data_IF_462278928473
#
_entry.id   IF_462278928473
#
_cell.length_a   1.000
_cell.length_b   1.000
_cell.length_c   1.000
_cell.angle_alpha   90.00
_cell.angle_beta   90.00
_cell.angle_gamma   90.00
#
_symmetry.space_group_name_H-M   'P 1'
#
loop_
_entity.id
_entity.type
_entity.pdbx_description
1 polymer ?
#
# COMPACT_ATOMS: atom_id res chain seq x y z
N UNK A 1 -5.66 -10.31 -7.62
CA UNK A 1 -6.41 -10.73 -7.05
C UNK A 1 -7.15 -11.84 -6.61
N UNK A 2 -6.73 -12.90 -7.57
CA UNK A 2 -7.27 -14.19 -7.14
C UNK A 2 -6.76 -14.80 -5.81
N UNK A 3 -5.65 -14.35 -5.53
CA UNK A 3 -4.64 -14.61 -4.67
C UNK A 3 -4.71 -14.04 -2.98
N UNK A 4 -5.94 -13.05 -3.01
CA UNK A 4 -6.72 -12.94 -2.11
C UNK A 4 -7.68 -13.63 -0.97
N UNK A 5 -8.07 -14.33 -1.88
CA UNK A 5 -8.95 -15.62 -1.16
C UNK A 5 -8.26 -16.87 -0.48
N UNK A 6 -7.14 -16.73 -1.49
CA UNK A 6 -6.15 -18.11 -0.63
C UNK A 6 -5.54 -17.48 0.54
N UNK A 7 -4.95 -16.08 0.28
CA UNK A 7 -4.59 -16.12 1.73
C UNK A 7 -5.53 -15.65 2.56
N UNK A 8 -7.06 -15.95 2.79
CA UNK A 8 -8.06 -15.61 3.69
C UNK A 8 -8.19 -14.21 4.37
N UNK A 9 -7.78 -13.32 3.46
CA UNK A 9 -7.89 -11.48 3.60
C UNK A 9 -9.15 -11.36 3.75
N UNK A 10 -9.68 -10.74 4.64
CA UNK A 10 -10.62 -10.22 5.64
C UNK A 10 -10.95 -8.89 5.11
N UNK A 11 -9.95 -7.93 5.13
CA UNK A 11 -10.07 -6.68 4.73
C UNK A 11 -9.17 -5.95 3.82
N UNK A 12 -9.22 -5.48 3.22
CA UNK A 12 -8.35 -5.18 1.65
C UNK A 12 -9.31 -4.26 0.77
N UNK A 13 -7.96 -3.22 0.14
CA UNK A 13 -8.28 -2.45 -0.58
C UNK A 13 -7.20 -1.87 -1.80
N UNK A 14 -7.81 -1.83 -2.88
CA UNK A 14 -6.59 -1.23 -4.03
C UNK A 14 -7.11 -0.06 -4.37
N UNK A 15 -5.89 0.32 -4.57
CA UNK A 15 -5.75 2.43 -4.75
C UNK A 15 -5.52 1.95 -6.26
N UNK A 16 -6.12 2.81 -6.74
CA UNK A 16 -6.40 3.39 -8.46
C UNK A 16 -6.10 4.69 -8.38
N UNK A 17 -6.80 5.18 -9.21
CA UNK A 17 -7.31 7.06 -9.54
C UNK A 17 -7.99 6.72 -8.20
N UNK A 18 -7.86 8.35 -7.95
CA UNK A 18 -8.80 9.25 -6.40
C UNK A 18 -8.63 8.54 -5.23
N UNK A 19 -7.23 8.27 -5.33
CA UNK A 19 -6.69 7.45 -4.34
C UNK A 19 -6.86 8.74 -2.85
N UNK A 20 -6.77 9.68 -3.21
CA UNK A 20 -6.91 10.53 -1.82
C UNK A 20 -7.62 10.80 -1.39
N UNK A 21 -8.51 10.98 -2.40
CA UNK A 21 -10.54 10.97 -1.75
C UNK A 21 -10.28 9.63 -1.06
N UNK A 22 -10.43 8.55 -1.32
CA UNK A 22 -10.64 7.45 -0.73
C UNK A 22 -9.57 6.73 0.68
N UNK A 23 -8.57 7.83 0.41
CA UNK A 23 -7.53 7.73 1.63
C UNK A 23 -8.34 8.92 3.26
N UNK A 24 -8.94 9.34 2.42
CA UNK A 24 -8.99 10.80 3.56
C UNK A 24 -10.50 10.12 3.97
N UNK A 25 -11.57 9.54 3.29
CA UNK A 25 -12.81 8.84 3.52
C UNK A 25 -12.73 8.15 5.05
N UNK A 26 -11.51 6.92 4.23
CA UNK A 26 -11.38 5.89 5.28
C UNK A 26 -10.73 6.77 6.75
N UNK A 27 -9.77 7.42 6.52
CA UNK A 27 -9.33 7.92 7.60
C UNK A 27 -10.20 8.86 8.74
N UNK A 28 -10.97 9.35 7.62
CA UNK A 28 -12.43 10.23 8.42
C UNK A 28 -13.70 8.79 9.40
N UNK A 29 -13.81 7.60 8.43
CA UNK A 29 -14.37 7.18 8.90
C UNK A 29 -13.57 6.19 10.12
N UNK A 30 -12.42 6.29 10.04
CA UNK A 30 -11.59 5.26 11.10
C UNK A 30 -11.43 3.79 10.87
N UNK A 31 -11.39 3.47 9.31
CA UNK A 31 -11.36 2.43 8.28
C UNK A 31 -10.11 2.09 8.12
N UNK A 32 -9.58 0.59 8.88
CA UNK A 32 -8.44 0.48 8.68
C UNK A 32 -8.29 -1.03 7.95
N UNK A 33 -7.14 -1.56 7.23
CA UNK A 33 -7.11 -2.44 6.13
C UNK A 33 -6.07 -3.25 6.76
N UNK A 34 -5.97 -5.11 6.62
CA UNK A 34 -5.24 -5.42 6.60
C UNK A 34 -3.91 -6.01 5.14
N UNK A 35 -4.75 -5.36 3.97
CA UNK A 35 -4.30 -5.44 2.67
C UNK A 35 -4.45 -4.16 2.05
N UNK A 36 -3.57 -3.54 1.37
CA UNK A 36 -3.96 -2.29 0.90
C UNK A 36 -3.11 -2.51 -0.74
N UNK A 37 -3.60 -2.64 -1.53
CA UNK A 37 -2.96 -2.82 -2.87
C UNK A 37 -2.92 -1.07 -3.48
N UNK A 38 -1.56 -0.84 -3.75
CA UNK A 38 -1.23 0.25 -4.53
C UNK A 38 -1.03 0.14 -6.07
N UNK A 39 -2.00 0.39 -7.29
CA UNK A 39 -1.46 0.23 -8.53
C UNK A 39 -2.14 1.72 -8.86
N UNK A 40 -0.97 2.96 -9.12
CA UNK A 40 -1.44 4.22 -9.44
C UNK A 40 -1.45 3.86 -10.80
N UNK A 41 -1.69 5.29 -11.76
CA UNK A 41 -1.53 5.23 -12.96
C UNK A 41 0.27 5.78 -13.54
N UNK A 42 0.22 5.17 -14.81
CA UNK A 42 1.66 5.55 -15.09
C UNK A 42 2.40 7.05 -14.96
N UNK A 43 3.69 6.89 -14.36
CA UNK A 43 4.52 8.43 -14.13
C UNK A 43 4.23 9.37 -12.65
N UNK A 44 2.99 8.49 -12.20
CA UNK A 44 2.40 10.05 -10.84
C UNK A 44 3.42 9.85 -9.83
N UNK A 45 4.58 8.77 -9.46
CA UNK A 45 5.46 9.31 -8.32
C UNK A 45 4.69 9.15 -7.48
N UNK A 46 3.41 8.43 -7.15
CA UNK A 46 3.01 8.99 -5.96
C UNK A 46 2.71 8.24 -4.41
N UNK A 47 3.63 7.16 -4.71
CA UNK A 47 3.45 5.79 -3.61
C UNK A 47 3.96 6.60 -2.38
N UNK A 48 5.22 7.33 -2.48
CA UNK A 48 5.57 7.81 -1.22
C UNK A 48 4.44 8.48 -0.39
N UNK A 49 3.69 9.29 -1.18
CA UNK A 49 2.84 10.28 -0.26
C UNK A 49 1.69 9.36 0.28
N UNK A 50 1.48 8.59 -0.51
CA UNK A 50 0.78 7.22 -0.13
C UNK A 50 0.95 6.52 1.26
N UNK A 51 2.05 6.00 1.15
CA UNK A 51 2.58 5.33 1.57
C UNK A 51 2.70 5.57 3.47
N UNK A 52 3.36 7.08 3.40
CA UNK A 52 3.23 8.30 4.11
C UNK A 52 1.90 8.59 5.15
N UNK A 53 0.77 8.54 4.21
CA UNK A 53 -0.56 9.11 4.76
C UNK A 53 -1.00 7.70 5.23
N UNK A 54 -0.84 6.60 5.00
CA UNK A 54 -1.17 5.18 5.26
C UNK A 54 -0.77 5.35 6.71
N UNK A 55 0.47 5.48 6.93
CA UNK A 55 1.73 5.15 8.23
C UNK A 55 0.86 6.68 8.97
N UNK A 56 0.60 7.34 8.91
CA UNK A 56 -0.22 8.79 9.72
C UNK A 56 -1.33 9.01 10.50
N UNK A 57 -1.82 8.08 9.21
CA UNK A 57 -3.56 8.14 9.71
C UNK A 57 -3.80 6.51 10.30
N UNK A 58 -3.16 5.51 10.62
CA UNK A 58 -3.05 4.23 11.15
C UNK A 58 -4.31 3.41 10.13
N UNK A 59 -4.12 3.46 8.64
CA UNK A 59 -4.71 2.90 8.10
C UNK A 59 -4.92 1.27 7.40
N UNK A 60 -3.37 1.28 8.31
CA UNK A 60 -2.89 -0.41 8.13
C UNK A 60 -2.91 -1.13 9.35
N UNK A 61 -3.73 -2.10 9.23
CA UNK A 61 -4.00 -3.40 11.04
C UNK A 61 -2.88 -3.39 11.09
N UNK A 62 -2.39 -3.51 12.75
CA UNK A 62 -0.93 -4.33 12.72
C UNK A 62 -1.42 -5.90 12.07
N UNK A 63 0.61 -6.04 11.32
CA UNK A 63 0.93 -7.23 10.58
C UNK A 63 0.14 -6.72 9.11
N UNK A 64 -0.72 -6.25 9.21
CA UNK A 64 -0.76 -5.42 7.59
C UNK A 64 0.44 -5.71 6.75
N UNK A 65 -0.16 -5.62 5.72
CA UNK A 65 1.00 -5.55 4.37
C UNK A 65 0.27 -4.93 3.31
N UNK A 66 1.06 -3.69 2.76
CA UNK A 66 1.08 -2.96 1.13
C UNK A 66 2.05 -3.51 0.71
N UNK A 67 0.93 -3.65 -0.61
CA UNK A 67 1.80 -4.20 -1.84
C UNK A 67 1.47 -2.99 -2.55
N UNK A 68 2.55 -2.66 -3.67
CA UNK A 68 3.17 -1.33 -4.13
C UNK A 68 3.99 -1.55 -6.04
N UNK A 69 2.56 -1.44 -7.02
CA UNK A 69 3.30 -1.60 -8.46
C UNK A 69 3.71 -0.82 -8.63
N UNK A 70 5.17 -0.44 -9.01
CA UNK A 70 5.86 0.60 -9.79
C UNK A 70 6.51 0.62 -10.41
N UNK A 71 7.38 1.55 -11.18
CA UNK A 71 7.79 1.35 -12.65
C UNK A 71 9.28 2.28 -11.78
N UNK A 72 9.07 3.67 -12.04
CA UNK A 72 9.92 4.29 -11.84
C UNK A 72 9.64 5.50 -10.49
N UNK A 73 9.14 4.83 -9.77
CA UNK A 73 9.58 5.55 -7.96
C UNK A 73 10.42 4.90 -7.23
N UNK A 74 11.41 6.05 -6.63
CA UNK A 74 12.18 5.41 -6.03
C UNK A 74 11.65 5.31 -4.68
N UNK A 75 11.50 4.03 -3.98
CA UNK A 75 10.75 3.85 -2.91
C UNK A 75 11.80 3.91 -1.38
N UNK A 76 11.32 4.19 -0.21
CA UNK A 76 12.10 4.07 1.10
C UNK A 76 12.38 2.79 1.75
N UNK A 77 13.18 1.88 2.31
CA UNK A 77 12.75 0.81 2.81
C UNK A 77 11.90 0.90 4.12
N UNK A 78 11.57 2.45 4.81
CA UNK A 78 10.70 2.32 5.86
C UNK A 78 9.75 3.39 5.96
N UNK A 79 8.83 4.05 5.97
CA UNK A 79 7.99 4.79 6.23
C UNK A 79 7.35 5.04 7.96
N UNK A 80 7.48 5.18 8.76
CA UNK A 80 7.61 5.16 10.50
C UNK A 80 7.63 3.66 10.71
N UNK A 81 6.11 3.05 11.18
CA UNK A 81 6.20 1.63 11.08
C UNK A 81 5.79 0.47 10.31
N UNK A 82 5.48 1.04 9.05
CA UNK A 82 5.58 0.42 7.79
C UNK A 82 6.89 0.31 7.35
N UNK A 83 7.67 -0.92 6.97
CA UNK A 83 8.89 -1.28 6.77
C UNK A 83 8.70 -2.38 5.68
N UNK A 84 9.94 -2.03 4.63
CA UNK A 84 9.74 -2.83 3.22
C UNK A 84 9.99 -4.24 3.44
N UNK A 85 9.49 -5.48 2.87
CA UNK A 85 9.73 -6.70 3.19
C UNK A 85 10.61 -7.56 2.61
N UNK A 86 9.91 -7.04 0.83
CA UNK A 86 10.92 -7.34 -0.04
C UNK A 86 10.13 -6.82 -1.61
N UNK A 87 11.68 -6.69 -2.32
CA UNK A 87 10.95 -6.24 -3.85
C UNK A 87 11.42 -7.12 -4.57
N UNK A 88 10.28 -7.49 -5.75
CA UNK A 88 10.23 -8.32 -6.75
C UNK A 88 10.52 -7.60 -7.98
N UNK A 89 11.20 -7.66 -9.57
CA UNK A 89 11.31 -7.43 -10.53
C UNK A 89 10.30 -8.07 -11.96
N UNK A 90 9.58 -7.30 -12.28
CA UNK A 90 8.54 -8.59 -13.24
C UNK A 90 9.13 -7.23 -14.38
N UNK A 91 9.74 -7.66 -15.73
CA UNK A 91 9.74 -7.51 -16.72
C UNK A 91 10.60 -5.68 -16.54
N UNK A 92 9.65 -5.23 -16.67
CA UNK A 92 9.72 -3.18 -16.52
C UNK A 92 9.25 -2.76 -14.83
N UNK A 93 8.55 -3.57 -14.57
CA UNK A 93 7.87 -3.22 -13.44
C UNK A 93 8.49 -3.94 -11.95
N UNK A 94 8.01 -3.20 -10.69
CA UNK A 94 8.60 -3.68 -9.83
C UNK A 94 7.61 -4.07 -9.02
N UNK A 95 7.45 -4.75 -7.87
CA UNK A 95 6.24 -4.83 -6.88
C UNK A 95 7.35 -5.12 -5.53
N UNK A 96 6.78 -3.90 -4.53
CA UNK A 96 6.93 -4.03 -3.38
C UNK A 96 6.18 -4.01 -2.25
N UNK A 97 6.97 -5.15 -1.20
CA UNK A 97 5.80 -5.50 -0.47
C UNK A 97 6.44 -4.96 1.51
N UNK A 98 5.38 -4.27 1.61
CA UNK A 98 5.46 -3.42 2.83
C UNK A 98 4.71 -3.90 4.00
N UNK A 99 5.19 -3.82 4.95
CA UNK A 99 4.35 -4.73 6.47
C UNK A 99 4.78 -3.51 7.48
N UNK A 100 3.27 -3.03 8.15
CA UNK A 100 3.13 -2.66 9.69
C UNK A 100 3.82 -3.39 10.60
N UNK A 101 4.80 -3.05 11.22
CA UNK A 101 5.55 -4.00 12.43
C UNK A 101 5.59 -3.05 13.88
N UNK A 102 4.02 -2.13 13.58
CA UNK A 102 3.93 -1.71 15.07
C UNK A 102 3.28 -2.60 15.55
#
# INVERSE_FOLDING_TARGET
>A
LKNLNNYKVNNYKVLQMDYMASLKHFCDNKISFDLIFIDPPYNMKIIDKILNYINQNNLLNKNGQVVCEYQNDILKEEYGNIKLLKTKKYAIRYVAIYKNTK
#
